data_IF_981870097611
#
_entry.id   IF_981870097611
#
_cell.length_a   1.000
_cell.length_b   1.000
_cell.length_c   1.000
_cell.angle_alpha   90.00
_cell.angle_beta   90.00
_cell.angle_gamma   90.00
#
_symmetry.space_group_name_H-M   'P 1'
#
loop_
_entity.id
_entity.type
_entity.pdbx_description
1 polymer ?
#
# COMPACT_ATOMS: atom_id res chain seq x y z
N UNK A 1 -3.26 35.53 -7.05
CA UNK A 1 -4.20 34.93 -7.17
C UNK A 1 -4.34 34.85 -5.64
N UNK A 2 -4.65 35.16 -4.88
CA UNK A 2 -5.35 35.35 -3.19
C UNK A 2 -5.59 33.73 -3.04
N UNK A 3 -5.77 33.46 -1.67
CA UNK A 3 -6.23 32.31 -1.05
C UNK A 3 -7.64 32.12 -1.22
N UNK A 4 -8.57 33.08 -1.16
CA UNK A 4 -9.85 33.56 -1.32
C UNK A 4 -10.43 33.17 -2.80
N UNK A 5 -9.57 33.35 -4.27
CA UNK A 5 -9.75 33.21 -5.10
C UNK A 5 -9.98 31.64 -5.62
N UNK A 6 -8.75 31.31 -4.64
CA UNK A 6 -8.31 29.69 -5.00
C UNK A 6 -9.50 28.88 -4.15
N UNK A 7 -10.06 29.05 -3.36
CA UNK A 7 -11.12 29.20 -2.21
C UNK A 7 -12.39 28.64 -3.09
N UNK A 8 -12.54 29.67 -4.04
CA UNK A 8 -13.52 29.95 -5.07
C UNK A 8 -13.49 29.21 -5.90
N UNK A 9 -12.70 29.35 -6.65
CA UNK A 9 -12.64 28.20 -7.55
C UNK A 9 -12.29 26.95 -7.87
N UNK A 10 -12.03 26.31 -6.16
CA UNK A 10 -12.50 25.41 -5.61
C UNK A 10 -13.75 24.46 -5.61
N UNK A 11 -13.99 25.51 -5.30
CA UNK A 11 -16.16 25.27 -4.56
C UNK A 11 -16.86 25.30 -5.43
N UNK A 12 -16.55 26.13 -6.74
CA UNK A 12 -16.94 26.21 -8.13
C UNK A 12 -16.76 25.23 -9.25
N UNK A 13 -15.72 24.73 -9.26
CA UNK A 13 -15.46 23.36 -9.87
C UNK A 13 -16.45 21.77 -9.91
N UNK A 14 -17.41 21.63 -10.63
CA UNK A 14 -18.02 20.57 -10.72
C UNK A 14 -17.67 19.54 -10.28
N UNK A 15 -16.22 18.96 -10.73
CA UNK A 15 -15.42 17.86 -10.79
C UNK A 15 -14.75 18.08 -9.63
N UNK A 16 -14.56 18.43 -8.77
CA UNK A 16 -14.32 18.89 -7.38
C UNK A 16 -15.24 17.90 -6.08
N UNK A 17 -15.14 16.64 -6.27
CA UNK A 17 -15.72 15.74 -5.03
C UNK A 17 -15.18 16.94 -3.72
N UNK A 18 -16.06 17.84 -3.29
CA UNK A 18 -15.22 18.87 -1.99
C UNK A 18 -14.90 17.53 -1.20
N UNK A 19 -13.60 17.51 -0.73
CA UNK A 19 -12.84 16.70 -0.06
C UNK A 19 -12.94 16.80 1.32
N UNK A 20 -14.24 16.68 2.15
CA UNK A 20 -14.41 16.89 3.18
C UNK A 20 -14.53 15.90 4.47
N UNK A 21 -14.12 15.57 5.69
CA UNK A 21 -13.56 14.90 6.25
C UNK A 21 -14.06 13.36 6.46
N UNK A 22 -15.48 13.38 5.95
CA UNK A 22 -16.10 12.17 5.25
C UNK A 22 -15.34 11.31 4.58
N UNK A 23 -15.08 11.66 3.68
CA UNK A 23 -13.97 11.21 2.56
C UNK A 23 -12.92 10.31 2.96
N UNK A 24 -12.25 11.03 3.99
CA UNK A 24 -11.16 10.49 4.52
C UNK A 24 -11.87 9.15 5.69
N UNK A 25 -13.09 9.55 6.20
CA UNK A 25 -13.17 8.70 7.52
C UNK A 25 -13.88 7.31 7.03
N UNK A 26 -13.88 6.82 5.22
CA UNK A 26 -14.11 5.51 4.87
C UNK A 26 -12.78 5.02 4.31
N UNK A 27 -11.57 5.44 4.41
CA UNK A 27 -10.97 4.89 3.83
C UNK A 27 -10.19 3.63 5.28
N UNK A 28 -9.71 2.97 4.65
CA UNK A 28 -9.69 1.47 5.55
C UNK A 28 -8.00 2.06 5.29
N UNK A 29 -8.39 1.33 7.37
CA UNK A 29 -6.65 1.51 7.68
C UNK A 29 -5.86 0.44 7.09
N UNK A 30 -4.69 0.47 6.56
CA UNK A 30 -3.88 -0.34 5.82
C UNK A 30 -3.72 -1.32 6.65
N UNK A 31 -3.53 -2.51 7.04
CA UNK A 31 -3.90 -3.51 7.98
C UNK A 31 -2.15 -3.16 8.90
N UNK A 32 -2.50 -2.78 9.99
CA UNK A 32 -1.40 -2.40 10.71
C UNK A 32 -0.85 -4.09 10.93
N UNK A 33 0.62 -4.06 10.83
CA UNK A 33 0.78 -5.33 10.80
C UNK A 33 2.41 -6.13 10.27
N UNK A 34 2.72 -5.02 9.46
CA UNK A 34 3.72 -5.24 8.61
C UNK A 34 4.99 -4.26 9.50
N UNK A 35 5.64 -5.00 9.70
CA UNK A 35 7.07 -4.45 10.28
C UNK A 35 8.37 -4.27 9.16
N UNK A 36 8.78 -3.04 8.88
CA UNK A 36 9.52 -2.57 8.10
C UNK A 36 11.27 -3.33 8.39
N UNK A 37 11.97 -4.11 8.62
CA UNK A 37 13.12 -4.34 8.25
C UNK A 37 13.73 -5.02 7.37
N UNK A 38 14.92 -4.92 7.44
CA UNK A 38 16.02 -5.07 6.13
C UNK A 38 16.46 -6.29 6.58
N UNK A 39 16.29 -6.95 5.25
CA UNK A 39 17.25 -8.54 5.43
C UNK A 39 17.40 -8.78 4.29
N UNK A 40 18.52 -10.11 4.29
CA UNK A 40 19.46 -10.40 3.06
C UNK A 40 18.42 -11.21 2.49
N UNK A 41 18.59 -11.60 1.13
CA UNK A 41 17.87 -12.29 0.18
C UNK A 41 18.99 -12.82 -0.80
N UNK A 42 19.10 -14.17 -1.35
CA UNK A 42 20.03 -14.57 -2.39
C UNK A 42 19.73 -13.83 -3.55
N UNK A 43 20.56 -13.67 -4.51
CA UNK A 43 20.55 -12.28 -5.64
C UNK A 43 19.57 -13.23 -6.37
N UNK A 44 19.60 -14.70 -6.83
CA UNK A 44 18.82 -15.10 -7.92
C UNK A 44 17.54 -15.36 -7.38
N UNK A 45 17.16 -15.71 -5.49
CA UNK A 45 15.14 -15.65 -5.14
C UNK A 45 15.32 -13.95 -5.30
N UNK A 46 15.78 -12.89 -5.36
CA UNK A 46 15.87 -11.36 -5.32
C UNK A 46 15.30 -10.67 -7.09
N UNK A 47 16.22 -11.65 -8.04
CA UNK A 47 16.12 -11.80 -9.58
C UNK A 47 14.63 -12.63 -9.66
N UNK A 48 14.24 -13.65 -9.49
CA UNK A 48 13.06 -14.20 -9.36
C UNK A 48 12.01 -13.13 -9.67
N UNK A 49 11.98 -12.78 -8.34
CA UNK A 49 10.42 -11.94 -7.96
C UNK A 49 10.54 -10.69 -8.61
N UNK A 50 12.04 -10.01 -8.95
CA UNK A 50 11.63 -8.83 -10.01
C UNK A 50 11.59 -9.01 -11.23
N UNK A 51 11.20 -10.21 -11.47
CA UNK A 51 11.02 -10.05 -12.94
C UNK A 51 9.80 -10.12 -13.67
N UNK A 52 8.72 -10.23 -12.41
CA UNK A 52 7.08 -9.50 -12.70
C UNK A 52 7.19 -8.23 -12.13
N UNK A 53 7.73 -7.55 -11.82
CA UNK A 53 8.23 -5.79 -12.18
C UNK A 53 7.24 -5.32 -10.43
N UNK A 54 6.35 -4.25 -10.16
CA UNK A 54 6.09 -3.59 -9.31
C UNK A 54 5.78 -4.80 -8.10
N UNK A 55 5.88 -4.75 -6.99
CA UNK A 55 4.76 -5.50 -5.91
C UNK A 55 5.82 -6.74 -5.44
N UNK A 56 7.00 -6.71 -6.15
CA UNK A 56 8.11 -8.14 -5.95
C UNK A 56 8.15 -8.49 -4.45
N UNK A 57 8.65 -7.33 -3.61
CA UNK A 57 8.59 -7.35 -2.07
C UNK A 57 7.12 -8.06 -1.64
N UNK A 58 5.87 -7.70 -2.31
CA UNK A 58 4.51 -8.02 -1.79
C UNK A 58 4.40 -9.57 -1.82
N UNK A 59 5.02 -9.91 -2.58
CA UNK A 59 4.94 -11.27 -3.41
C UNK A 59 5.67 -12.05 -2.36
N UNK A 60 7.03 -11.58 -2.21
CA UNK A 60 7.82 -12.40 -1.55
C UNK A 60 7.01 -12.55 -0.01
N UNK A 61 6.58 -11.73 0.65
CA UNK A 61 5.95 -11.61 2.05
C UNK A 61 4.79 -13.12 1.91
N UNK A 62 4.34 -12.71 0.93
CA UNK A 62 3.05 -13.49 0.53
C UNK A 62 3.45 -15.15 0.52
N UNK A 63 4.25 -15.57 -0.16
CA UNK A 63 5.23 -16.68 -0.22
C UNK A 63 5.57 -17.17 1.39
N UNK A 64 6.35 -16.45 2.12
CA UNK A 64 6.67 -16.66 3.36
C UNK A 64 5.69 -16.72 4.23
N UNK A 65 4.54 -16.14 4.43
CA UNK A 65 3.09 -16.45 4.98
C UNK A 65 2.45 -17.66 4.78
N UNK A 66 2.69 -18.39 3.30
CA UNK A 66 2.12 -18.75 2.74
C UNK A 66 3.25 -20.55 3.65
N UNK A 67 4.40 -20.48 3.63
CA UNK A 67 4.96 -21.39 4.03
C UNK A 67 4.89 -21.06 5.68
N UNK A 68 4.83 -20.41 6.85
CA UNK A 68 4.37 -20.34 7.75
C UNK A 68 3.23 -20.82 8.40
N UNK A 69 2.30 -20.77 7.71
CA UNK A 69 0.94 -21.58 8.01
C UNK A 69 0.97 -22.93 7.32
N UNK A 70 1.56 -23.00 6.36
CA UNK A 70 1.67 -24.96 5.96
C UNK A 70 2.26 -25.01 7.58
N UNK A 71 3.67 -24.16 7.73
CA UNK A 71 3.86 -25.40 8.98
C UNK A 71 3.50 -25.15 10.03
N UNK A 72 2.37 -24.71 10.44
CA UNK A 72 1.75 -24.25 11.85
C UNK A 72 0.94 -25.08 12.01
N UNK A 73 0.21 -25.68 10.67
CA UNK A 73 -0.72 -26.99 10.38
C UNK A 73 -0.42 -28.11 10.27
N UNK A 74 0.68 -28.28 10.25
CA UNK A 74 1.76 -29.46 9.94
C UNK A 74 2.32 -30.02 11.70
N UNK A 75 2.24 -29.07 12.64
CA UNK A 75 2.91 -29.16 13.83
C UNK A 75 1.22 -29.20 14.36
#
# INVERSE_FOLDING_TARGET
MSEAEIDEMAASDPDHPGLDDTVWAGLDEPPSGKEAISIKLDRDVLSFFRQEGRGYQTRINAVLRHYMQAKERAG
#
